data_IF_928097253030
#
_entry.id   IF_928097253030
#
_cell.length_a   1.000
_cell.length_b   1.000
_cell.length_c   1.000
_cell.angle_alpha   90.00
_cell.angle_beta   90.00
_cell.angle_gamma   90.00
#
_symmetry.space_group_name_H-M   'P 1'
#
loop_
_entity.id
_entity.type
_entity.pdbx_description
1 polymer ?
#
# COMPACT_ATOMS: atom_id res chain seq x y z
N UNK A 1 -6.87 19.68 33.85
CA UNK A 1 -7.39 18.43 33.05
C UNK A 1 -6.95 18.07 31.48
N UNK A 2 -6.89 16.95 31.75
CA UNK A 2 -6.35 17.16 30.12
C UNK A 2 -5.02 15.84 30.50
N UNK A 3 -5.74 14.61 30.16
CA UNK A 3 -4.93 13.30 30.03
C UNK A 3 -4.55 13.26 28.79
N UNK A 4 -3.52 12.16 28.18
CA UNK A 4 -2.90 11.96 27.17
C UNK A 4 -3.83 11.98 25.93
N UNK A 5 -3.86 12.82 25.00
CA UNK A 5 -5.14 12.78 23.59
C UNK A 5 -4.10 11.28 22.70
N UNK A 6 -5.33 10.36 22.71
CA UNK A 6 -4.93 9.21 21.54
C UNK A 6 -4.52 10.49 20.24
N UNK A 7 -3.67 10.23 19.70
CA UNK A 7 -3.01 10.58 18.81
C UNK A 7 -3.52 9.24 17.40
N UNK A 8 -3.88 9.95 16.25
CA UNK A 8 -5.08 8.92 14.85
C UNK A 8 -4.33 9.82 13.90
N UNK A 9 -4.35 9.15 12.79
CA UNK A 9 -3.38 9.64 11.22
C UNK A 9 -4.22 8.84 10.59
N UNK A 10 -5.14 8.93 9.76
CA UNK A 10 -6.25 8.74 9.32
C UNK A 10 -5.07 8.49 7.63
N UNK A 11 -5.39 8.16 6.75
CA UNK A 11 -4.40 8.12 5.24
C UNK A 11 -5.77 8.05 4.29
N UNK A 12 -5.98 8.69 3.58
CA UNK A 12 -6.46 9.33 1.85
C UNK A 12 -5.93 8.92 0.84
N UNK A 13 -6.32 7.68 0.05
CA UNK A 13 -5.86 7.36 -0.96
C UNK A 13 -7.18 7.47 -1.88
N UNK A 14 -6.55 7.67 -3.23
CA UNK A 14 -7.65 8.22 -4.54
C UNK A 14 -6.85 7.75 -5.65
N UNK A 15 -7.51 7.68 -7.18
CA UNK A 15 -7.38 7.59 -7.96
C UNK A 15 -6.02 9.26 -8.61
N UNK A 16 -5.30 8.79 -9.76
CA UNK A 16 -4.43 10.42 -9.80
C UNK A 16 -4.46 11.44 -10.00
N UNK A 17 -5.46 11.79 -10.70
CA UNK A 17 -5.81 12.95 -11.12
C UNK A 17 -7.37 13.44 -10.80
N UNK A 18 -7.88 12.42 -10.94
CA UNK A 18 -9.49 12.44 -11.46
C UNK A 18 -10.07 13.01 -10.12
N UNK A 19 -9.54 12.75 -8.99
CA UNK A 19 -10.33 13.28 -7.78
C UNK A 19 -9.46 14.29 -6.88
N UNK A 20 -8.82 15.18 -7.81
CA UNK A 20 -8.18 16.53 -6.93
C UNK A 20 -8.91 17.48 -6.36
N UNK A 21 -10.53 17.72 -7.12
CA UNK A 21 -11.45 18.77 -6.36
C UNK A 21 -11.54 18.29 -5.28
N UNK A 22 -12.02 16.96 -5.58
CA UNK A 22 -12.89 16.02 -3.85
C UNK A 22 -11.40 15.96 -2.85
N UNK A 23 -10.40 15.79 -3.60
CA UNK A 23 -9.66 16.06 -2.22
C UNK A 23 -9.36 17.14 -1.91
N UNK A 24 -9.17 17.85 -2.26
CA UNK A 24 -9.13 19.58 -1.93
C UNK A 24 -10.24 19.58 -1.42
N UNK A 25 -11.70 19.52 -1.77
CA UNK A 25 -12.59 20.02 -0.33
C UNK A 25 -12.16 19.25 0.81
N UNK A 26 -11.78 17.97 0.58
CA UNK A 26 -11.80 17.30 1.79
C UNK A 26 -10.82 17.58 2.93
N UNK A 27 -9.61 18.26 2.33
CA UNK A 27 -8.44 19.13 3.00
C UNK A 27 -8.68 20.12 3.68
N UNK A 28 -9.83 21.49 2.39
CA UNK A 28 -10.42 22.53 2.92
C UNK A 28 -11.27 22.46 4.16
N UNK A 29 -12.38 21.65 3.69
CA UNK A 29 -13.81 21.67 4.63
C UNK A 29 -13.65 20.44 5.41
N UNK A 30 -13.63 19.56 5.15
CA UNK A 30 -14.06 18.21 6.35
C UNK A 30 -13.05 17.83 7.18
N UNK A 31 -11.59 17.79 6.63
CA UNK A 31 -10.88 17.49 8.06
C UNK A 31 -10.52 18.56 8.86
N UNK A 32 -10.54 19.80 8.77
CA UNK A 32 -10.90 21.09 9.87
C UNK A 32 -12.31 20.26 10.38
N UNK A 33 -13.44 20.04 10.31
CA UNK A 33 -14.50 20.02 10.89
C UNK A 33 -14.42 18.81 11.13
N UNK A 34 -13.90 17.62 11.26
CA UNK A 34 -13.68 15.95 11.67
C UNK A 34 -12.65 16.86 13.19
N UNK A 35 -11.33 17.10 12.78
CA UNK A 35 -10.37 17.42 13.61
C UNK A 35 -11.53 18.40 15.09
N UNK A 36 -12.06 19.30 14.59
CA UNK A 36 -13.27 19.67 15.72
C UNK A 36 -13.61 18.90 16.48
N UNK A 37 -14.61 18.06 15.85
CA UNK A 37 -15.30 16.56 16.73
C UNK A 37 -14.65 15.93 17.36
N UNK A 38 -13.45 15.33 16.86
CA UNK A 38 -12.73 14.27 17.58
C UNK A 38 -11.47 15.48 18.65
N UNK A 39 -11.50 16.34 18.69
CA UNK A 39 -10.48 17.05 19.66
C UNK A 39 -11.79 17.41 20.89
N UNK A 40 -13.34 17.29 20.56
CA UNK A 40 -14.32 17.62 22.04
C UNK A 40 -14.09 16.01 22.69
N UNK A 41 -13.46 15.08 21.95
CA UNK A 41 -13.34 13.39 22.06
C UNK A 41 -12.29 13.18 22.67
N UNK A 42 -11.22 14.29 22.55
CA UNK A 42 -9.43 14.17 23.32
C UNK A 42 -8.71 13.35 22.16
N UNK A 43 -8.96 13.47 20.91
CA UNK A 43 -8.55 12.23 19.83
C UNK A 43 -7.74 13.57 18.59
N UNK A 44 -6.92 13.24 18.89
CA UNK A 44 -6.09 14.30 18.06
C UNK A 44 -5.82 13.64 16.64
N UNK A 45 -6.21 14.34 15.37
CA UNK A 45 -6.49 13.71 14.15
C UNK A 45 -5.70 14.77 13.39
N UNK A 46 -4.55 13.73 12.72
CA UNK A 46 -4.15 14.05 11.33
C UNK A 46 -3.62 13.23 9.98
N UNK A 47 -4.65 14.07 8.91
CA UNK A 47 -4.99 12.93 7.97
C UNK A 47 -3.45 13.19 6.77
N UNK A 48 -3.24 12.03 6.27
CA UNK A 48 -2.09 11.98 5.21
C UNK A 48 -2.77 12.39 4.06
N UNK A 49 -2.11 12.95 2.92
CA UNK A 49 -2.73 12.59 1.86
C UNK A 49 -2.34 12.05 0.98
N UNK A 50 -2.03 10.87 0.66
CA UNK A 50 -0.87 9.70 0.12
C UNK A 50 -0.67 9.86 -1.76
N UNK A 51 -0.94 11.46 -2.12
CA UNK A 51 -0.56 11.99 -3.35
C UNK A 51 0.18 13.17 -3.10
N UNK A 52 0.00 13.68 -2.01
CA UNK A 52 0.75 15.25 -1.24
C UNK A 52 2.23 14.58 -0.44
N UNK A 53 3.29 14.94 -0.61
CA UNK A 53 4.68 14.15 -0.47
C UNK A 53 5.05 12.78 -0.96
N UNK A 54 4.86 12.27 -2.34
CA UNK A 54 5.80 11.36 -2.99
C UNK A 54 6.99 11.96 -3.92
N UNK A 55 8.40 12.27 -3.40
CA UNK A 55 9.28 13.09 -4.38
C UNK A 55 8.99 12.87 -5.89
N UNK A 56 8.94 13.66 -6.56
CA UNK A 56 8.93 14.04 -8.21
C UNK A 56 9.90 12.76 -8.93
N UNK A 57 11.11 12.16 -8.22
CA UNK A 57 12.41 11.52 -8.77
C UNK A 57 11.63 9.91 -8.31
N UNK A 58 10.74 9.38 -7.72
CA UNK A 58 10.39 7.98 -6.63
C UNK A 58 10.21 7.30 -8.22
N UNK A 59 10.74 6.09 -7.78
CA UNK A 59 10.09 5.16 -8.53
C UNK A 59 9.14 4.48 -8.40
N UNK A 60 8.11 3.88 -9.23
CA UNK A 60 6.92 3.47 -9.27
C UNK A 60 7.06 2.32 -8.19
N UNK A 61 7.96 1.57 -8.19
CA UNK A 61 8.39 0.48 -6.54
C UNK A 61 8.82 1.39 -5.48
N UNK A 62 9.21 2.23 -5.51
CA UNK A 62 9.49 2.65 -3.98
C UNK A 62 8.03 3.83 -3.98
N UNK A 63 7.66 4.30 -4.67
CA UNK A 63 5.81 5.17 -4.36
C UNK A 63 4.95 4.20 -3.76
N UNK A 64 5.00 3.01 -4.76
CA UNK A 64 3.90 1.50 -3.84
C UNK A 64 3.99 1.16 -2.67
N UNK A 65 5.67 1.03 -2.27
CA UNK A 65 6.49 0.70 -0.82
C UNK A 65 5.95 1.83 0.08
N UNK A 66 6.06 2.84 -0.28
CA UNK A 66 5.80 4.01 0.76
C UNK A 66 4.22 4.58 0.97
N UNK A 67 3.33 3.77 -0.37
CA UNK A 67 1.96 3.86 0.04
C UNK A 67 1.28 2.75 0.97
N UNK A 68 1.98 1.88 0.79
CA UNK A 68 1.16 0.19 1.68
C UNK A 68 1.50 0.55 3.05
N UNK A 69 3.12 1.10 3.46
CA UNK A 69 3.83 1.48 4.64
C UNK A 69 2.84 2.17 5.12
N UNK A 70 2.15 3.58 4.71
CA UNK A 70 1.76 4.34 5.17
C UNK A 70 0.26 4.01 5.25
N UNK A 71 -0.29 3.54 4.73
CA UNK A 71 -2.03 2.27 4.94
C UNK A 71 -1.86 1.49 5.92
N UNK A 72 -0.33 0.56 6.62
CA UNK A 72 -0.17 -0.09 7.12
C UNK A 72 0.39 0.84 8.50
N UNK A 73 0.66 1.77 8.97
CA UNK A 73 1.09 2.88 9.69
C UNK A 73 0.06 3.15 10.07
N UNK A 74 -1.11 3.88 8.99
CA UNK A 74 -2.51 4.26 10.04
C UNK A 74 -2.85 3.40 10.58
N UNK A 75 -3.44 1.71 10.28
CA UNK A 75 -4.12 0.85 11.63
C UNK A 75 -3.74 0.68 12.78
N UNK A 76 -1.73 0.71 12.26
CA UNK A 76 -1.13 0.33 13.71
C UNK A 76 -1.47 1.67 14.75
N UNK A 77 -1.84 2.85 14.72
CA UNK A 77 -2.29 3.32 15.50
C UNK A 77 -3.31 3.24 16.33
N UNK A 78 -3.93 2.07 16.47
CA UNK A 78 -4.74 1.30 17.09
C UNK A 78 -6.61 1.45 16.34
N UNK A 79 -7.54 1.52 17.50
CA UNK A 79 -9.11 1.48 16.27
C UNK A 79 -9.32 2.57 16.12
N UNK A 80 -10.55 2.52 15.09
CA UNK A 80 -11.43 3.61 14.60
C UNK A 80 -10.74 3.88 13.11
N UNK A 81 -10.81 4.94 12.37
CA UNK A 81 -10.74 5.73 10.79
C UNK A 81 -9.57 5.69 10.89
N UNK A 82 -8.71 4.29 9.71
CA UNK A 82 -7.52 4.66 9.05
C UNK A 82 -7.23 4.49 8.00
N UNK A 83 -8.36 3.92 7.21
CA UNK A 83 -8.16 4.47 5.38
C UNK A 83 -9.22 5.00 5.13
N UNK A 84 -9.12 5.54 4.05
CA UNK A 84 -10.25 6.13 3.00
C UNK A 84 -9.76 6.29 2.05
N UNK A 85 -10.88 5.83 1.01
CA UNK A 85 -10.55 5.63 -0.33
C UNK A 85 -11.25 6.25 -0.89
N UNK A 86 -11.33 7.39 -2.20
CA UNK A 86 -12.02 7.79 -3.32
C UNK A 86 -11.95 6.85 -4.41
N UNK A 87 -12.87 6.81 -4.88
CA UNK A 87 -12.92 5.18 -5.96
C UNK A 87 -13.65 6.19 -7.14
N UNK A 88 -13.07 5.90 -8.35
CA UNK A 88 -13.44 6.72 -9.55
C UNK A 88 -13.66 5.45 -10.79
N UNK A 89 -13.99 5.49 -11.65
CA UNK A 89 -14.33 4.75 -13.18
C UNK A 89 -12.34 4.63 -13.46
N UNK A 90 -11.59 5.23 -12.95
CA UNK A 90 -9.76 5.27 -13.51
C UNK A 90 -9.25 3.81 -13.07
N UNK A 91 -9.04 2.93 -13.07
CA UNK A 91 -8.26 1.82 -12.35
C UNK A 91 -6.34 2.28 -12.73
N UNK A 92 -5.78 2.34 -11.34
CA UNK A 92 -4.56 2.85 -11.44
C UNK A 92 -3.25 2.21 -12.33
N UNK A 93 -2.21 2.31 -12.30
CA UNK A 93 -1.37 1.90 -12.62
C UNK A 93 -0.96 0.57 -12.30
N UNK A 94 -0.74 -0.65 -13.29
CA UNK A 94 -0.37 -1.70 -12.77
C UNK A 94 0.54 -2.35 -12.89
N UNK A 95 1.75 -2.72 -11.88
CA UNK A 95 3.52 -3.16 -12.48
C UNK A 95 3.56 -4.42 -13.23
N UNK A 96 4.27 -3.83 -13.95
CA UNK A 96 4.82 -4.97 -14.69
C UNK A 96 5.36 -6.06 -14.38
N UNK A 97 6.12 -6.28 -13.22
CA UNK A 97 6.16 -7.34 -12.03
C UNK A 97 5.82 -6.56 -10.55
N UNK A 98 5.72 -7.38 -9.86
CA UNK A 98 5.37 -7.31 -8.35
C UNK A 98 6.83 -6.27 -7.76
N UNK A 99 6.19 -5.03 -6.63
CA UNK A 99 6.93 -4.18 -6.34
C UNK A 99 8.01 -5.18 -5.24
N UNK A 100 7.34 -6.15 -4.11
CA UNK A 100 7.68 -7.04 -3.74
C UNK A 100 7.24 -8.79 -3.70
N UNK A 101 7.86 -9.39 -3.49
CA UNK A 101 7.63 -10.97 -3.54
C UNK A 101 8.23 -11.80 -1.84
N UNK A 102 7.53 -12.98 -1.71
CA UNK A 102 7.35 -13.53 -1.11
C UNK A 102 9.40 -13.96 -0.62
N UNK A 103 10.20 -13.93 0.30
CA UNK A 103 11.68 -14.41 -0.01
C UNK A 103 11.64 -15.56 -0.77
N UNK A 104 10.80 -16.61 -0.22
CA UNK A 104 10.74 -18.11 -1.19
C UNK A 104 10.03 -17.66 -2.58
N UNK A 105 10.02 -16.71 -3.08
CA UNK A 105 9.72 -16.61 -4.39
C UNK A 105 10.44 -16.31 -5.37
N UNK A 106 11.89 -15.67 -4.55
CA UNK A 106 13.12 -15.39 -5.08
C UNK A 106 13.90 -16.48 -5.79
N UNK A 107 13.51 -17.76 -5.11
CA UNK A 107 13.84 -18.92 -6.18
C UNK A 107 13.03 -19.74 -7.51
N UNK A 108 12.27 -18.61 -7.58
CA UNK A 108 10.94 -19.29 -8.68
C UNK A 108 12.45 -19.05 -10.21
N UNK A 109 13.29 -18.28 -10.42
CA UNK A 109 14.44 -18.50 -10.59
C UNK A 109 15.14 -17.73 -11.24
N UNK A 110 15.94 -17.13 -12.05
CA UNK A 110 17.46 -16.37 -12.23
C UNK A 110 16.78 -15.09 -12.07
N UNK A 111 15.68 -14.46 -13.07
CA UNK A 111 15.72 -13.24 -13.12
C UNK A 111 15.44 -12.75 -11.70
N UNK A 112 14.41 -13.50 -10.82
CA UNK A 112 13.61 -13.67 -9.79
C UNK A 112 14.99 -13.16 -8.89
N UNK A 113 16.00 -13.92 -8.96
CA UNK A 113 17.26 -13.58 -7.98
C UNK A 113 18.04 -12.25 -8.02
N UNK A 114 17.27 -11.71 -9.38
CA UNK A 114 18.46 -10.43 -9.88
C UNK A 114 17.90 -9.63 -9.63
N UNK A 115 16.24 -9.62 -10.12
CA UNK A 115 15.59 -8.10 -9.46
C UNK A 115 15.39 -7.79 -8.28
N UNK A 116 15.38 -8.99 -7.35
CA UNK A 116 14.50 -8.85 -6.36
C UNK A 116 15.90 -8.67 -5.13
N UNK A 117 16.02 -8.19 -4.12
CA UNK A 117 17.01 -8.18 -2.87
C UNK A 117 15.84 -8.23 -1.63
N UNK A 118 16.57 -9.24 -0.65
CA UNK A 118 15.76 -9.50 0.71
C UNK A 118 15.49 -8.22 1.37
N UNK A 119 14.79 -7.51 1.90
CA UNK A 119 15.09 -6.23 2.58
C UNK A 119 14.57 -6.63 3.65
N UNK A 120 15.98 -6.60 5.35
CA UNK A 120 15.69 -6.73 6.52
C UNK A 120 14.09 -5.73 6.85
N UNK A 121 14.09 -4.84 6.80
CA UNK A 121 13.19 -3.93 7.09
C UNK A 121 11.66 -4.43 7.33
N UNK A 122 10.99 -5.55 6.51
CA UNK A 122 10.19 -5.92 6.88
C UNK A 122 10.23 -7.05 8.02
N UNK A 123 8.59 -6.66 8.64
CA UNK A 123 8.38 -7.23 9.86
C UNK A 123 7.98 -9.28 8.99
N UNK A 124 7.69 -9.20 7.65
CA UNK A 124 7.79 -10.56 6.92
C UNK A 124 8.42 -10.66 5.88
N UNK A 125 9.39 -12.00 6.11
CA UNK A 125 10.24 -11.91 5.31
C UNK A 125 10.02 -11.53 3.67
N UNK A 126 10.50 -10.55 3.55
CA UNK A 126 9.97 -9.94 1.84
C UNK A 126 10.81 -9.55 1.17
N UNK A 127 11.34 -9.97 -0.74
CA UNK A 127 12.44 -9.01 -1.40
C UNK A 127 11.60 -8.00 -2.13
N UNK A 128 12.76 -7.28 -1.43
CA UNK A 128 12.22 -6.38 -3.29
C UNK A 128 12.63 -6.01 -4.10
N UNK A 129 12.12 -5.07 -5.35
CA UNK A 129 12.68 -5.46 -6.64
C UNK A 129 13.90 -3.87 -6.47
N UNK A 130 14.72 -4.37 -6.68
CA UNK A 130 16.22 -2.93 -6.50
C UNK A 130 15.65 -2.00 -7.35
N UNK A 131 15.71 -1.83 -8.30
CA UNK A 131 15.24 -0.99 -9.46
C UNK A 131 14.33 -1.33 -10.88
N UNK A 132 13.68 0.24 -11.14
CA UNK A 132 13.12 -0.24 -12.29
C UNK A 132 13.56 -0.61 -13.35
N UNK A 133 12.81 -1.94 -13.80
CA UNK A 133 12.84 -2.61 -15.15
C UNK A 133 12.72 -2.01 -16.45
N UNK A 134 13.61 -1.86 -17.26
CA UNK A 134 13.65 -1.26 -18.62
C UNK A 134 13.72 -2.18 -19.84
N UNK A 135 14.13 -3.32 -19.02
CA UNK A 135 14.65 -4.52 -20.14
C UNK A 135 13.09 -5.35 -20.28
N UNK A 136 12.65 -5.27 -21.12
CA UNK A 136 11.57 -5.78 -21.73
C UNK A 136 11.24 -7.36 -21.22
N UNK A 137 12.97 -8.08 -21.90
CA UNK A 137 12.87 -9.49 -21.75
C UNK A 137 13.26 -9.97 -20.72
N UNK A 138 13.70 -9.13 -19.81
CA UNK A 138 13.76 -9.57 -18.39
C UNK A 138 12.59 -9.17 -17.75
N UNK A 139 11.86 -8.38 -17.81
CA UNK A 139 10.79 -8.39 -17.09
C UNK A 139 9.92 -9.87 -17.45
N UNK A 140 9.77 -10.55 -18.61
CA UNK A 140 8.64 -10.83 -19.16
C UNK A 140 9.30 -12.27 -18.58
N UNK A 141 10.36 -12.50 -18.20
CA UNK A 141 11.54 -13.61 -18.36
C UNK A 141 10.43 -14.06 -16.67
N UNK A 142 10.97 -12.73 -15.56
CA UNK A 142 10.77 -12.69 -14.20
C UNK A 142 9.21 -12.96 -13.96
N UNK A 143 8.24 -12.48 -14.91
CA UNK A 143 6.53 -12.90 -15.07
C UNK A 143 6.12 -14.02 -15.29
N UNK A 144 7.00 -14.81 -16.14
CA UNK A 144 6.64 -16.16 -16.30
C UNK A 144 7.84 -16.90 -14.61
N UNK A 145 8.41 -16.71 -14.38
CA UNK A 145 9.20 -17.05 -13.19
C UNK A 145 7.87 -17.16 -12.28
N UNK A 146 7.80 -16.25 -12.13
CA UNK A 146 6.54 -15.91 -11.01
C UNK A 146 5.68 -16.63 -10.94
N UNK A 147 4.86 -16.81 -11.93
CA UNK A 147 3.41 -17.22 -12.27
C UNK A 147 3.34 -18.31 -12.44
N UNK A 148 4.87 -18.96 -12.74
CA UNK A 148 4.91 -20.38 -12.43
C UNK A 148 5.17 -20.92 -11.28
N UNK A 149 5.66 -20.16 -10.49
CA UNK A 149 5.87 -20.62 -9.33
C UNK A 149 4.69 -20.50 -8.43
N UNK A 150 3.96 -19.50 -8.80
CA UNK A 150 2.53 -19.15 -8.04
C UNK A 150 1.40 -20.21 -8.37
N UNK A 151 1.61 -20.80 -9.50
CA UNK A 151 0.47 -21.96 -9.80
C UNK A 151 0.77 -23.40 -9.47
N UNK A 152 2.25 -23.79 -9.29
CA UNK A 152 2.93 -24.80 -8.37
C UNK A 152 2.80 -24.64 -6.94
N UNK A 153 2.66 -23.53 -6.33
CA UNK A 153 2.28 -23.43 -4.77
C UNK A 153 0.80 -22.94 -4.52
N UNK A 154 0.14 -23.24 -5.14
CA UNK A 154 -1.34 -22.06 -5.13
C UNK A 154 -2.50 -22.97 -3.66
N UNK A 155 -2.05 -23.60 -2.74
CA UNK A 155 -2.14 -23.18 -1.15
C UNK A 155 -0.98 -22.42 -0.62
N UNK A 156 -0.16 -21.98 -0.85
CA UNK A 156 0.73 -20.96 -0.18
C UNK A 156 1.17 -20.02 -0.37
N UNK A 157 0.71 -19.39 -1.89
CA UNK A 157 1.02 -18.24 -2.01
C UNK A 157 -0.41 -17.36 -3.04
N UNK A 158 -1.27 -17.40 -2.13
CA UNK A 158 -2.55 -16.57 -2.42
C UNK A 158 -2.06 -15.16 -2.59
N UNK A 159 -1.56 -14.29 -1.65
CA UNK A 159 -0.73 -13.39 -1.89
C UNK A 159 0.06 -13.09 -3.51
N UNK A 160 0.82 -13.96 -3.60
CA UNK A 160 1.60 -13.64 -5.02
C UNK A 160 1.15 -13.63 -6.16
N UNK A 161 -0.06 -14.21 -6.32
CA UNK A 161 -1.49 -14.41 -7.41
C UNK A 161 -1.67 -12.75 -7.51
N UNK A 162 -2.10 -12.42 -6.27
CA UNK A 162 -3.15 -11.12 -5.95
C UNK A 162 -1.68 -9.69 -6.38
N UNK A 163 -0.67 -10.31 -6.22
CA UNK A 163 0.41 -8.97 -6.47
C UNK A 163 0.70 -9.11 -7.25
N UNK A 164 0.80 -9.78 -8.66
CA UNK A 164 1.39 -10.26 -9.45
C UNK A 164 0.35 -9.35 -11.10
N UNK A 165 -0.77 -9.02 -10.34
CA UNK A 165 -2.37 -8.85 -11.45
C UNK A 165 -3.31 -7.45 -10.87
N UNK A 166 -2.34 -6.84 -9.76
CA UNK A 166 -3.29 -5.99 -9.14
C UNK A 166 -2.95 -4.31 -9.37
N UNK A 167 -3.71 -3.97 -9.91
CA UNK A 167 -3.51 -2.47 -9.95
C UNK A 167 -3.03 -1.84 -8.17
N UNK A 168 -2.08 -0.49 -8.34
CA UNK A 168 -1.89 -0.14 -7.10
C UNK A 168 -2.85 0.11 -6.03
N UNK A 169 -4.18 0.82 -6.78
CA UNK A 169 -5.36 1.35 -6.44
C UNK A 169 -6.38 -0.18 -5.57
N UNK A 170 -5.78 -1.11 -6.81
CA UNK A 170 -6.50 -2.30 -5.98
C UNK A 170 -5.36 -3.45 -4.83
N UNK A 171 -4.62 -3.27 -4.71
CA UNK A 171 -3.27 -3.31 -3.43
C UNK A 171 -3.65 -2.72 -2.03
N UNK A 172 -3.56 -1.30 -2.02
CA UNK A 172 -4.32 -0.46 -0.83
C UNK A 172 -5.22 -0.99 -0.84
N UNK A 173 -6.18 -0.92 -1.71
CA UNK A 173 -7.83 -1.74 -1.19
C UNK A 173 -7.65 -2.98 -0.24
N UNK A 174 -7.09 -3.87 -0.96
CA UNK A 174 -7.05 -5.24 -0.71
C UNK A 174 -6.12 -5.11 0.82
N UNK A 175 -5.30 -4.54 1.55
CA UNK A 175 -4.69 -4.55 2.35
C UNK A 175 -5.22 -3.44 3.58
N UNK A 176 -6.37 -2.33 3.59
CA UNK A 176 -6.90 -1.86 3.93
C UNK A 176 -8.04 -2.65 4.32
N UNK A 177 -8.57 -3.55 3.59
CA UNK A 177 -9.97 -4.21 4.28
C UNK A 177 -9.06 -5.24 4.83
N UNK A 178 -7.63 -6.20 4.56
CA UNK A 178 -7.13 -6.95 5.45
C UNK A 178 -6.62 -6.61 6.48
N UNK A 179 -6.49 -5.66 6.94
CA UNK A 179 -5.66 -4.97 8.15
C UNK A 179 -7.12 -4.36 9.11
N UNK A 180 -8.03 -4.22 8.08
CA UNK A 180 -9.36 -3.55 8.91
C UNK A 180 -10.48 -4.78 9.79
N UNK A 181 -9.98 -6.50 8.63
CA UNK A 181 -10.47 -7.59 9.65
C UNK A 181 -9.78 -7.77 11.00
N UNK A 182 -8.15 -7.49 11.30
CA UNK A 182 -7.63 -7.84 12.31
C UNK A 182 -7.77 -7.03 13.43
N UNK A 183 -8.16 -5.55 13.22
CA UNK A 183 -8.24 -4.33 14.13
C UNK A 183 -9.58 -4.60 14.61
N UNK A 184 -10.68 -5.07 13.90
CA UNK A 184 -11.82 -5.59 14.57
C UNK A 184 -12.14 -6.98 14.91
N UNK A 185 -11.34 -7.90 14.81
CA UNK A 185 -11.09 -8.56 16.04
C UNK A 185 -11.57 -8.22 17.51
N UNK A 186 -12.57 -8.86 18.18
CA UNK A 186 -13.03 -8.47 19.71
C UNK A 186 -11.22 -9.38 20.24
N UNK A 187 -11.10 -8.86 20.83
CA UNK A 187 -9.78 -8.61 22.12
C UNK A 187 -10.51 -9.29 23.14
#
# INVERSE_FOLDING_TARGET
>A
MGGPTAGKQPCISSTFVDTQTERDAIQREIIPNVRGIAARLGISINCVDMRFGIPRDSTSASTIHTCLQTVSHCFSQGPGPAFVFLSTDKYGWVPRIPTWIPCKAMRAGKATRQLYAKDSSYVDERAVLREEQNDEKMVETCRQELMAFAKEKEEDSPGLLSVLSLSMTALEVQLGMRLSAYCNSPI
#
